data_IF_537004773924
#
_entry.id   IF_537004773924
#
_cell.length_a   1.000
_cell.length_b   1.000
_cell.length_c   1.000
_cell.angle_alpha   90.00
_cell.angle_beta   90.00
_cell.angle_gamma   90.00
#
_symmetry.space_group_name_H-M   'P 1'
#
loop_
_entity.id
_entity.type
_entity.pdbx_description
1 polymer ?
#
# COMPACT_ATOMS: atom_id res chain seq x y z
N UNK A 1 23.01 -13.52 48.47
CA UNK A 1 22.14 -13.60 49.28
C UNK A 1 21.14 -12.81 48.67
N UNK A 2 20.08 -13.56 47.63
CA UNK A 2 19.29 -12.56 47.27
C UNK A 2 18.41 -13.44 46.43
N UNK A 3 18.06 -15.12 46.61
CA UNK A 3 17.24 -15.72 45.76
C UNK A 3 15.86 -15.08 46.05
N UNK A 4 14.88 -14.65 44.69
CA UNK A 4 13.39 -14.31 44.91
C UNK A 4 12.99 -15.66 44.27
N UNK A 5 12.37 -16.51 44.98
CA UNK A 5 11.96 -17.53 44.51
C UNK A 5 9.92 -16.68 44.04
N UNK A 6 9.83 -16.99 42.45
CA UNK A 6 8.52 -17.11 42.04
C UNK A 6 7.85 -18.05 42.11
N UNK A 7 7.28 -18.69 43.19
CA UNK A 7 6.27 -19.51 43.20
C UNK A 7 4.84 -18.93 42.24
N UNK A 8 4.58 -19.28 41.28
CA UNK A 8 3.36 -19.00 40.29
C UNK A 8 2.62 -20.48 40.86
N UNK A 9 1.45 -20.39 40.97
CA UNK A 9 0.69 -21.64 40.85
C UNK A 9 0.05 -21.98 39.46
N UNK A 10 -0.39 -23.06 39.22
CA UNK A 10 -0.88 -23.09 37.77
C UNK A 10 -2.21 -23.35 37.96
N UNK A 11 -2.74 -22.69 36.80
CA UNK A 11 -4.35 -22.72 37.01
C UNK A 11 -4.90 -24.09 36.50
N UNK A 12 -6.12 -24.94 37.84
CA UNK A 12 -6.64 -26.16 37.55
C UNK A 12 -7.87 -25.64 36.47
N UNK A 13 -7.30 -27.02 35.76
CA UNK A 13 -9.11 -26.55 34.70
C UNK A 13 -9.26 -27.86 35.18
N UNK A 14 -10.53 -28.57 35.59
CA UNK A 14 -11.09 -29.53 35.90
C UNK A 14 -11.89 -29.64 34.68
N UNK A 15 -11.75 -30.88 34.24
CA UNK A 15 -12.40 -31.37 32.63
C UNK A 15 -13.93 -32.05 32.87
N UNK A 16 -14.21 -32.14 32.82
CA UNK A 16 -15.57 -33.33 32.57
C UNK A 16 -16.78 -33.16 32.62
N UNK A 17 -18.21 -33.48 32.25
CA UNK A 17 -18.45 -33.97 31.03
C UNK A 17 -18.88 -33.81 29.95
N UNK A 18 -18.82 -34.48 28.81
CA UNK A 18 -19.95 -34.31 27.25
C UNK A 18 -20.91 -35.45 27.92
N UNK A 19 -22.40 -34.73 27.34
CA UNK A 19 -23.69 -35.81 27.24
C UNK A 19 -23.84 -36.64 25.81
N UNK A 20 -23.19 -37.55 25.90
CA UNK A 20 -24.14 -38.30 24.88
C UNK A 20 -25.93 -38.70 25.32
N UNK A 21 -26.01 -38.22 24.08
CA UNK A 21 -27.50 -38.84 23.67
C UNK A 21 -28.49 -38.60 22.65
N UNK A 22 -28.18 -39.81 21.64
CA UNK A 22 -29.20 -40.67 21.47
C UNK A 22 -29.71 -40.29 19.60
N UNK A 23 -29.56 -40.88 18.80
CA UNK A 23 -30.32 -40.89 17.56
C UNK A 23 -31.98 -41.19 17.80
N UNK A 24 -32.96 -40.12 16.95
CA UNK A 24 -33.76 -40.36 16.16
C UNK A 24 -35.30 -39.49 16.15
N UNK A 25 -35.12 -38.94 15.07
CA UNK A 25 -36.25 -38.64 14.49
C UNK A 25 -36.59 -37.89 13.19
N UNK A 26 -37.02 -38.17 12.41
CA UNK A 26 -36.99 -37.83 11.37
C UNK A 26 -37.99 -36.68 11.08
N UNK A 27 -37.70 -35.77 9.31
CA UNK A 27 -38.96 -35.23 8.60
C UNK A 27 -39.93 -34.13 9.29
N UNK A 28 -39.59 -33.40 9.11
CA UNK A 28 -40.82 -32.50 8.67
C UNK A 28 -40.49 -31.50 8.46
N UNK A 29 -41.05 -30.61 7.22
CA UNK A 29 -40.70 -29.83 6.37
C UNK A 29 -41.17 -28.46 6.69
N UNK A 30 -40.05 -27.38 6.58
CA UNK A 30 -40.80 -25.99 5.81
C UNK A 30 -39.73 -24.95 5.59
N UNK A 31 -39.68 -24.27 4.79
CA UNK A 31 -39.10 -22.89 4.28
C UNK A 31 -37.53 -22.33 4.75
N UNK A 32 -37.62 -20.68 4.30
CA UNK A 32 -36.14 -20.64 4.20
C UNK A 32 -37.10 -19.91 5.71
N UNK A 33 -36.52 -19.58 6.68
CA UNK A 33 -36.91 -18.83 7.85
C UNK A 33 -35.80 -17.73 7.47
N UNK A 34 -35.78 -16.74 7.12
CA UNK A 34 -35.64 -15.27 6.99
C UNK A 34 -34.55 -14.61 8.03
N UNK A 35 -33.38 -14.32 7.41
CA UNK A 35 -31.87 -14.21 8.03
C UNK A 35 -32.43 -13.11 9.29
N UNK A 36 -32.32 -13.63 10.82
CA UNK A 36 -32.63 -12.61 11.75
C UNK A 36 -31.40 -11.65 11.56
N UNK A 37 -31.67 -10.43 10.85
CA UNK A 37 -30.63 -9.42 11.02
C UNK A 37 -30.64 -9.22 12.77
N UNK A 38 -30.26 -9.73 13.45
CA UNK A 38 -30.17 -9.32 14.74
C UNK A 38 -29.55 -7.57 14.79
N UNK A 39 -30.31 -6.56 15.60
CA UNK A 39 -29.65 -5.04 15.49
C UNK A 39 -28.51 -5.23 16.54
N UNK A 40 -27.08 -5.19 16.25
CA UNK A 40 -26.39 -5.30 16.59
C UNK A 40 -26.13 -4.17 17.92
N UNK A 41 -25.71 -4.60 19.00
CA UNK A 41 -26.01 -3.46 20.02
C UNK A 41 -24.89 -2.59 19.88
N UNK A 42 -25.50 -1.20 20.05
CA UNK A 42 -24.58 0.31 19.77
C UNK A 42 -23.03 0.10 20.49
N UNK A 43 -22.89 -0.88 21.17
CA UNK A 43 -21.32 -0.92 21.75
C UNK A 43 -20.43 -1.58 20.70
N UNK A 44 -21.29 -3.07 20.24
CA UNK A 44 -20.52 -3.65 19.17
C UNK A 44 -19.72 -3.18 17.82
N UNK A 45 -20.75 -2.12 17.32
CA UNK A 45 -20.10 -1.19 16.22
C UNK A 45 -19.09 -0.53 16.45
N UNK A 46 -19.18 0.46 17.50
CA UNK A 46 -17.74 0.80 18.06
C UNK A 46 -16.36 -0.37 18.17
N UNK A 47 -16.89 -1.18 18.82
CA UNK A 47 -15.75 -2.34 19.20
C UNK A 47 -14.80 -2.41 17.80
N UNK A 48 -15.77 -2.83 17.20
CA UNK A 48 -15.93 -3.36 15.73
C UNK A 48 -14.48 -2.06 15.06
N UNK A 49 -15.21 -0.78 15.24
CA UNK A 49 -14.59 0.35 14.33
C UNK A 49 -12.90 0.30 14.79
N UNK A 50 -13.27 0.24 16.88
CA UNK A 50 -11.81 0.37 17.18
C UNK A 50 -10.96 -0.57 16.93
N UNK A 51 -11.26 -2.08 16.92
CA UNK A 51 -10.53 -3.31 15.98
C UNK A 51 -9.91 -2.93 14.76
N UNK A 52 -11.08 -2.54 14.06
CA UNK A 52 -10.22 -1.77 12.73
C UNK A 52 -9.63 -1.01 12.94
N UNK A 53 -9.08 -0.28 13.68
CA UNK A 53 -8.36 1.38 13.89
C UNK A 53 -7.31 0.72 14.60
N UNK A 54 -7.30 0.06 15.60
CA UNK A 54 -6.00 -0.52 16.20
C UNK A 54 -5.04 -1.71 15.06
N UNK A 55 -6.20 -2.53 14.07
CA UNK A 55 -5.33 -3.40 13.23
C UNK A 55 -4.82 -2.20 12.36
N UNK A 56 -5.09 -1.26 11.60
CA UNK A 56 -4.42 0.05 10.84
C UNK A 56 -3.32 0.18 11.64
N UNK A 57 -3.17 0.60 13.08
CA UNK A 57 -1.98 0.92 13.28
C UNK A 57 -0.74 -0.03 13.62
N UNK A 58 -1.03 -1.25 13.54
CA UNK A 58 -0.14 -2.57 13.71
C UNK A 58 -0.09 -2.49 12.32
N UNK A 59 -0.85 -2.51 11.39
CA UNK A 59 -0.37 -2.33 10.15
C UNK A 59 0.71 -1.24 9.54
N UNK A 60 0.67 -0.60 9.97
CA UNK A 60 1.22 0.75 9.51
C UNK A 60 2.81 0.74 10.49
N UNK A 61 3.09 -0.13 11.27
CA UNK A 61 3.41 0.02 12.47
C UNK A 61 4.67 -0.95 11.73
N UNK A 62 4.05 -2.33 11.36
CA UNK A 62 4.61 -3.24 10.58
C UNK A 62 5.28 -3.02 9.54
N UNK A 63 4.67 -2.38 8.45
CA UNK A 63 5.50 -1.41 6.84
C UNK A 63 6.30 -0.73 7.53
N UNK A 64 5.99 0.57 8.60
CA UNK A 64 7.02 1.11 8.75
C UNK A 64 8.34 0.57 9.35
N UNK A 65 8.28 -0.27 10.01
CA UNK A 65 9.58 -1.46 10.64
C UNK A 65 10.34 -1.71 9.93
N UNK A 66 9.59 -2.27 8.72
CA UNK A 66 10.36 -3.12 7.69
C UNK A 66 10.70 -2.14 6.65
N UNK A 67 9.94 -0.93 6.52
CA UNK A 67 10.85 0.10 5.93
C UNK A 67 12.30 0.23 6.31
N UNK A 68 12.16 1.12 7.47
CA UNK A 68 12.93 1.25 7.98
C UNK A 68 14.61 0.43 8.63
N UNK A 69 14.41 -0.94 7.96
CA UNK A 69 15.35 -1.93 8.13
C UNK A 69 16.01 -1.90 6.80
N UNK A 70 15.33 -1.34 5.98
CA UNK A 70 16.14 -1.22 4.78
C UNK A 70 17.41 -0.10 4.88
N UNK A 71 18.91 -0.95 3.88
CA UNK A 71 19.53 0.80 4.17
C UNK A 71 20.30 1.29 3.11
N UNK A 72 19.76 1.03 1.98
CA UNK A 72 19.85 0.86 0.74
C UNK A 72 18.91 1.64 -0.16
N UNK A 73 18.55 2.61 -1.05
CA UNK A 73 17.92 2.99 -2.28
C UNK A 73 16.81 2.46 -3.07
N UNK A 74 17.40 1.22 -3.65
CA UNK A 74 17.11 0.29 -4.50
C UNK A 74 16.02 -0.79 -3.28
N UNK A 75 16.57 -1.04 -1.91
CA UNK A 75 15.91 -2.29 -1.53
C UNK A 75 14.54 -1.12 -0.80
N UNK A 76 14.81 -0.22 -0.71
CA UNK A 76 14.05 0.99 0.36
C UNK A 76 12.47 1.02 -0.63
N UNK A 77 12.98 1.34 -1.92
CA UNK A 77 11.91 1.35 -3.31
C UNK A 77 10.90 -0.05 -3.12
N UNK A 78 11.63 -1.16 -3.40
CA UNK A 78 10.92 -2.79 -3.51
C UNK A 78 9.79 -2.59 -2.18
N UNK A 79 10.57 -2.28 -1.55
CA UNK A 79 9.86 -2.52 -0.03
C UNK A 79 8.62 -1.56 -0.17
N UNK A 80 8.43 0.10 -0.80
CA UNK A 80 7.72 0.64 -0.64
C UNK A 80 6.70 0.24 -1.55
N UNK A 81 7.12 -0.23 -3.02
CA UNK A 81 6.05 -0.65 -3.33
C UNK A 81 5.30 -2.01 -3.36
N UNK A 82 6.16 -3.00 -2.49
CA UNK A 82 5.60 -4.16 -2.13
C UNK A 82 4.50 -4.09 -0.98
N UNK A 83 5.10 -2.79 -0.22
CA UNK A 83 4.12 -2.52 1.04
C UNK A 83 2.64 -1.70 0.48
N UNK A 84 3.17 -1.30 -0.33
CA UNK A 84 2.09 -0.16 -0.91
C UNK A 84 0.90 -1.09 -1.52
N UNK A 85 1.88 -1.46 -2.07
CA UNK A 85 0.46 -2.91 -3.18
C UNK A 85 -0.17 -3.65 -1.87
N UNK A 86 0.22 -4.19 -1.43
CA UNK A 86 -0.59 -4.94 -0.22
C UNK A 86 -1.59 -3.62 0.69
N UNK A 87 -1.45 -2.63 0.42
CA UNK A 87 -2.69 -1.53 1.39
C UNK A 87 -3.29 -1.64 0.48
N UNK A 88 -2.83 -0.97 -1.08
CA UNK A 88 -3.84 -0.86 -1.97
C UNK A 88 -4.60 -1.75 -2.49
N UNK A 89 -4.13 -3.17 -2.77
CA UNK A 89 -4.98 -4.65 -3.12
C UNK A 89 -4.12 -4.76 -4.29
N UNK A 90 -2.97 -4.03 -4.89
CA UNK A 90 -2.75 -4.20 -6.30
C UNK A 90 -1.78 -5.40 -6.68
N UNK A 91 -1.52 -5.52 -7.82
CA UNK A 91 -0.71 -7.28 -7.63
C UNK A 91 0.69 -6.16 -8.43
N UNK A 92 0.68 -5.04 -9.52
CA UNK A 92 1.51 -4.46 -9.90
C UNK A 92 1.79 -2.83 -9.15
N UNK A 93 2.93 -2.49 -9.35
CA UNK A 93 3.40 -1.20 -9.06
C UNK A 93 4.91 -0.45 -9.61
N UNK A 94 4.59 0.35 -9.51
CA UNK A 94 6.41 1.27 -10.01
C UNK A 94 6.61 2.37 -9.59
N UNK A 95 8.02 2.76 -9.36
CA UNK A 95 8.08 4.25 -8.64
C UNK A 95 8.66 4.59 -10.04
N UNK A 96 8.79 6.14 -9.89
CA UNK A 96 9.50 6.91 -10.72
C UNK A 96 10.50 7.83 -9.64
N UNK A 97 11.64 7.82 -9.22
CA UNK A 97 12.52 8.73 -9.20
C UNK A 97 13.03 10.08 -9.70
N UNK A 98 12.58 11.06 -9.56
CA UNK A 98 12.84 11.96 -10.82
C UNK A 98 13.17 13.25 -9.81
N UNK A 99 13.86 13.17 -8.63
CA UNK A 99 14.49 14.46 -7.89
C UNK A 99 14.51 15.71 -8.45
N UNK A 100 13.35 16.76 -7.65
CA UNK A 100 13.70 18.06 -8.47
C UNK A 100 14.21 19.49 -8.47
N UNK A 101 15.99 18.82 -7.50
CA UNK A 101 17.22 19.23 -7.57
C UNK A 101 17.92 19.23 -8.43
N UNK A 102 18.01 17.90 -9.23
CA UNK A 102 18.29 17.87 -10.78
C UNK A 102 19.87 17.26 -10.50
N UNK A 103 20.13 16.69 -9.69
CA UNK A 103 20.93 15.93 -8.62
C UNK A 103 20.76 14.11 -8.58
N UNK A 104 19.56 13.93 -9.23
CA UNK A 104 19.66 12.39 -9.89
C UNK A 104 19.23 11.58 -8.19
N UNK A 105 18.94 10.31 -8.19
CA UNK A 105 18.82 9.68 -9.80
C UNK A 105 17.62 9.74 -10.66
N UNK A 106 17.60 9.55 -11.66
CA UNK A 106 16.59 9.09 -12.71
C UNK A 106 16.73 7.97 -12.75
N UNK A 107 15.21 7.25 -12.19
CA UNK A 107 15.23 5.69 -12.04
C UNK A 107 13.79 5.69 -11.90
N UNK A 108 13.62 3.88 -12.57
CA UNK A 108 11.90 3.96 -13.07
C UNK A 108 12.43 2.29 -12.08
N UNK A 109 11.63 1.76 -11.22
CA UNK A 109 12.01 0.80 -10.43
C UNK A 109 10.24 -0.19 -10.95
N UNK A 110 10.09 -1.17 -10.96
CA UNK A 110 8.87 -2.00 -11.03
C UNK A 110 8.64 -3.27 -9.71
N UNK A 111 7.70 -3.53 -9.73
CA UNK A 111 7.18 -4.22 -9.09
C UNK A 111 5.95 -5.66 -9.40
N UNK A 112 6.29 -6.49 -9.92
CA UNK A 112 4.89 -7.78 -10.64
C UNK A 112 5.72 -6.78 -11.91
N UNK A 113 6.23 -6.00 -12.53
CA UNK A 113 6.41 -5.31 -14.14
C UNK A 113 8.45 -5.68 -14.54
N UNK A 114 8.29 -6.92 -15.12
CA UNK A 114 9.53 -7.20 -15.76
C UNK A 114 10.19 -5.58 -16.60
N UNK A 115 11.41 -5.78 -16.72
CA UNK A 115 12.72 -4.60 -17.56
C UNK A 115 12.03 -4.36 -18.92
N UNK A 116 11.35 -5.41 -19.55
CA UNK A 116 10.44 -5.33 -20.53
C UNK A 116 9.02 -4.22 -20.55
N UNK A 117 8.55 -4.76 -19.55
CA UNK A 117 7.00 -3.62 -19.40
C UNK A 117 7.57 -2.60 -19.11
N UNK A 118 8.38 -2.34 -18.03
CA UNK A 118 8.90 -0.96 -17.95
C UNK A 118 9.28 -0.22 -19.15
N UNK A 119 10.02 -0.75 -20.19
CA UNK A 119 10.17 -0.57 -21.39
C UNK A 119 9.17 -0.10 -22.22
N UNK A 120 8.08 -0.96 -22.42
CA UNK A 120 6.65 -0.38 -22.74
C UNK A 120 5.91 0.40 -22.36
N UNK A 121 6.21 0.59 -20.65
CA UNK A 121 5.86 1.98 -19.75
C UNK A 121 6.42 3.48 -20.52
N UNK A 122 8.21 3.28 -20.33
CA UNK A 122 8.41 4.59 -20.99
C UNK A 122 8.36 4.99 -22.06
N UNK A 123 7.76 3.78 -23.17
CA UNK A 123 7.29 4.63 -24.85
C UNK A 123 5.93 5.91 -24.67
N UNK A 124 5.35 5.46 -23.46
CA UNK A 124 3.46 6.15 -23.06
C UNK A 124 4.49 7.82 -22.77
N UNK A 125 3.46 8.66 -23.52
CA UNK A 125 4.09 10.41 -23.24
C UNK A 125 3.54 10.25 -21.65
N UNK A 126 5.06 11.10 -21.04
CA UNK A 126 4.66 11.34 -19.65
C UNK A 126 3.36 11.90 -19.20
N UNK A 127 3.31 12.96 -19.72
CA UNK A 127 1.72 13.65 -18.84
C UNK A 127 0.66 12.37 -19.65
N UNK A 128 0.34 11.51 -20.06
CA UNK A 128 -0.53 11.06 -19.87
C UNK A 128 -0.48 9.78 -19.16
N UNK A 129 0.50 9.35 -18.47
CA UNK A 129 0.81 8.26 -17.19
C UNK A 129 0.12 9.26 -15.99
N UNK A 130 -0.66 8.39 -14.77
CA UNK A 130 -1.12 8.84 -13.59
C UNK A 130 0.22 9.37 -12.84
N UNK A 131 1.19 9.21 -12.81
CA UNK A 131 2.54 9.78 -11.96
C UNK A 131 2.93 10.98 -13.06
N UNK A 132 2.92 11.07 -14.20
CA UNK A 132 3.60 12.03 -15.14
C UNK A 132 2.61 13.46 -14.86
N UNK A 133 1.35 13.25 -13.89
CA UNK A 133 0.57 14.50 -13.97
C UNK A 133 1.14 15.05 -12.33
N UNK A 134 1.81 13.91 -11.45
CA UNK A 134 2.61 14.26 -10.14
C UNK A 134 3.50 14.78 -10.13
N UNK A 135 4.43 14.57 -11.25
CA UNK A 135 5.90 15.24 -11.52
C UNK A 135 5.66 16.03 -11.97
N UNK A 136 4.76 16.42 -12.94
CA UNK A 136 4.66 18.02 -13.79
C UNK A 136 3.95 19.03 -12.79
N UNK A 137 3.77 18.69 -11.84
CA UNK A 137 2.98 19.53 -10.75
C UNK A 137 3.82 19.41 -10.21
N UNK A 138 3.91 20.49 -8.98
CA UNK A 138 4.60 21.02 -7.51
C UNK A 138 4.48 20.04 -6.68
N UNK A 139 4.58 19.02 -6.47
CA UNK A 139 4.39 17.92 -5.47
C UNK A 139 5.04 18.45 -4.10
N UNK A 140 4.15 18.77 -3.18
CA UNK A 140 4.42 18.75 -1.51
C UNK A 140 3.98 20.68 -1.51
N UNK A 141 3.99 21.34 -2.79
CA UNK A 141 3.03 22.38 -2.30
C UNK A 141 1.42 22.80 -2.23
N UNK A 142 0.65 23.54 -1.35
CA UNK A 142 -0.35 23.21 -0.97
C UNK A 142 -1.22 23.70 -2.65
N UNK A 143 -1.47 22.81 -2.79
CA UNK A 143 -2.88 23.12 -4.43
C UNK A 143 -2.22 22.07 -5.17
N UNK A 144 -1.06 21.01 -5.06
CA UNK A 144 -0.76 20.31 -5.85
C UNK A 144 -1.49 18.96 -5.89
N UNK A 145 -1.68 18.01 -6.80
CA UNK A 145 -2.39 16.75 -6.95
C UNK A 145 -1.57 16.24 -5.81
N UNK A 146 -2.82 15.88 -4.81
CA UNK A 146 -2.30 14.60 -3.62
C UNK A 146 -2.70 13.24 -3.92
N UNK A 147 -3.13 13.05 -5.04
CA UNK A 147 -3.49 11.59 -5.30
C UNK A 147 -3.43 11.97 -6.96
N UNK A 148 -3.82 10.72 -7.36
CA UNK A 148 -4.10 10.27 -8.81
C UNK A 148 -4.97 8.99 -8.78
N UNK A 149 -6.26 8.62 -9.14
CA UNK A 149 -6.95 7.83 -9.24
C UNK A 149 -7.57 7.20 -10.58
N UNK A 150 -7.13 6.48 -11.76
CA UNK A 150 -7.93 6.02 -12.39
C UNK A 150 -8.65 5.08 -12.64
N UNK A 151 -9.87 4.84 -12.33
CA UNK A 151 -10.73 3.62 -12.07
C UNK A 151 -10.75 2.57 -12.90
N UNK A 152 -11.07 3.33 -14.34
CA UNK A 152 -11.23 2.55 -15.54
C UNK A 152 -10.59 3.01 -16.75
N UNK A 153 -9.32 2.82 -17.28
CA UNK A 153 -8.69 3.11 -17.92
C UNK A 153 -9.40 2.83 -19.64
N UNK A 154 -10.10 1.72 -19.77
CA UNK A 154 -10.73 1.72 -20.78
C UNK A 154 -12.17 2.12 -21.37
N UNK A 155 -12.57 3.00 -20.12
CA UNK A 155 -13.72 3.31 -19.83
C UNK A 155 -13.49 5.13 -20.10
N UNK A 156 -12.33 5.19 -19.75
CA UNK A 156 -12.11 6.90 -19.56
C UNK A 156 -11.81 7.41 -20.86
N UNK A 157 -12.58 8.48 -21.57
CA UNK A 157 -12.71 9.59 -22.41
C UNK A 157 -11.40 10.82 -22.43
N UNK A 158 -10.83 10.19 -23.80
CA UNK A 158 -9.61 11.12 -23.77
C UNK A 158 -8.31 10.45 -23.37
N UNK A 159 -8.04 9.27 -22.87
CA UNK A 159 -7.40 8.67 -22.43
C UNK A 159 -6.32 8.00 -23.47
N UNK A 160 -4.73 8.56 -23.49
CA UNK A 160 -3.77 8.61 -24.85
C UNK A 160 -4.18 7.18 -25.67
N UNK A 161 -3.84 7.02 -26.32
CA UNK A 161 -4.12 5.91 -27.61
C UNK A 161 -2.72 4.81 -26.94
N UNK A 162 -1.64 5.58 -26.50
CA UNK A 162 -0.18 4.94 -26.22
C UNK A 162 -0.53 3.63 -25.18
N UNK A 163 -1.15 5.15 -24.19
CA UNK A 163 -1.54 4.48 -22.64
C UNK A 163 -2.25 3.33 -23.10
N UNK A 164 -3.50 2.93 -23.48
CA UNK A 164 -4.57 2.57 -23.98
C UNK A 164 -4.21 1.15 -24.07
N UNK A 165 -2.72 1.15 -25.49
CA UNK A 165 -2.39 0.30 -25.78
C UNK A 165 -1.31 -0.77 -24.95
N UNK A 166 -0.27 0.02 -24.45
CA UNK A 166 0.18 -0.40 -23.55
C UNK A 166 -0.45 -0.93 -22.03
N UNK A 167 -1.77 -0.40 -21.20
CA UNK A 167 -2.92 -1.05 -21.00
C UNK A 167 -2.96 -2.11 -21.01
N UNK A 168 -3.28 -2.03 -22.53
CA UNK A 168 -3.99 -3.79 -22.84
C UNK A 168 -3.03 -4.89 -23.01
N UNK A 169 -1.92 -4.54 -23.24
CA UNK A 169 -0.49 -5.33 -24.01
C UNK A 169 0.12 -5.87 -22.12
N UNK A 170 0.22 -5.19 -21.19
CA UNK A 170 0.43 -5.24 -19.73
C UNK A 170 -0.75 -6.22 -18.91
N UNK A 171 -2.11 -5.87 -19.41
CA UNK A 171 -2.89 -6.24 -18.91
C UNK A 171 -3.37 -5.63 -17.87
N UNK A 172 -3.61 -4.48 -17.53
CA UNK A 172 -3.66 -3.93 -16.36
C UNK A 172 -5.15 -3.17 -16.96
N UNK A 173 -6.24 -2.65 -16.42
CA UNK A 173 -7.50 -1.65 -16.53
C UNK A 173 -7.25 -0.92 -15.71
N UNK A 174 -6.92 -0.08 -14.29
CA UNK A 174 -6.83 0.86 -13.36
C UNK A 174 -5.08 1.48 -12.71
N UNK A 175 -5.24 2.20 -12.75
CA UNK A 175 -4.18 2.73 -11.55
C UNK A 175 -4.45 3.76 -10.60
N UNK A 176 -3.53 3.99 -9.34
CA UNK A 176 -3.52 4.32 -8.18
C UNK A 176 -2.18 5.26 -8.00
N UNK A 177 -1.40 6.55 -7.84
CA UNK A 177 -0.83 7.14 -7.96
C UNK A 177 -0.57 8.10 -6.84
N UNK A 178 0.67 8.20 -5.95
CA UNK A 178 1.03 9.13 -5.14
C UNK A 178 2.20 9.84 -4.99
N UNK A 179 2.00 11.48 -5.24
CA UNK A 179 3.49 11.87 -5.00
C UNK A 179 4.55 11.63 -4.22
N UNK A 180 5.99 11.38 -3.68
CA UNK A 180 7.08 11.13 -3.19
C UNK A 180 7.58 12.74 -3.26
N UNK A 181 7.02 13.78 -2.04
CA UNK A 181 7.79 14.60 -1.89
C UNK A 181 7.48 14.79 -0.41
N UNK A 182 8.68 15.44 -0.05
CA UNK A 182 8.98 16.34 1.78
C UNK A 182 9.02 17.64 1.73
N UNK A 183 8.64 18.11 2.56
CA UNK A 183 8.84 19.97 2.85
C UNK A 183 10.51 20.38 2.74
N UNK A 184 11.24 19.59 3.85
CA UNK A 184 12.80 19.65 3.29
C UNK A 184 13.58 19.03 1.55
N UNK A 185 12.78 18.26 1.24
CA UNK A 185 13.88 18.00 0.25
C UNK A 185 12.99 18.06 -1.27
N UNK A 186 11.64 18.57 -1.32
CA UNK A 186 11.20 19.03 -2.35
C UNK A 186 10.66 17.46 -2.90
N UNK A 187 10.56 18.02 -4.52
CA UNK A 187 10.05 16.06 -4.71
C UNK A 187 11.27 15.24 -5.33
N UNK A 188 10.96 14.09 -4.41
CA UNK A 188 11.95 12.83 -5.14
C UNK A 188 11.08 12.15 -6.31
N UNK A 189 10.04 11.93 -6.46
CA UNK A 189 9.34 11.37 -7.77
C UNK A 189 7.80 11.16 -7.32
N UNK A 190 6.98 9.71 -7.79
CA UNK A 190 6.21 9.46 -7.75
C UNK A 190 5.64 7.49 -7.73
N UNK A 191 5.11 6.92 -6.66
CA UNK A 191 4.71 6.00 -7.25
C UNK A 191 3.17 5.44 -7.62
N UNK A 192 3.31 4.48 -8.47
CA UNK A 192 2.05 4.27 -8.79
C UNK A 192 1.95 2.56 -8.47
N UNK A 193 0.72 1.97 -8.96
CA UNK A 193 0.10 0.92 -8.53
C UNK A 193 -0.90 0.61 -9.24
N UNK A 194 -1.01 -0.70 -10.35
CA UNK A 194 -1.74 -1.12 -10.89
C UNK A 194 -2.58 -2.18 -11.13
N UNK A 195 -3.75 -2.27 -11.23
CA UNK A 195 -4.92 -3.63 -11.32
C UNK A 195 -5.18 -3.91 -12.75
N UNK A 196 -5.59 -5.25 -12.59
CA UNK A 196 -5.78 -6.04 -13.70
C UNK A 196 -6.94 -5.80 -14.44
N UNK A 197 -8.23 -5.23 -13.36
CA UNK A 197 -9.35 -5.31 -13.38
C UNK A 197 -9.64 -3.66 -13.40
N UNK A 198 -10.87 -2.92 -13.45
CA UNK A 198 -11.43 -2.12 -13.44
C UNK A 198 -11.22 -1.59 -11.46
N UNK A 199 -11.10 -0.92 -10.80
CA UNK A 199 -10.29 -0.62 -9.85
C UNK A 199 -10.11 0.49 -9.12
N UNK A 200 -10.84 0.71 -8.17
CA UNK A 200 -10.08 1.91 -7.11
C UNK A 200 -9.67 1.42 -5.39
N UNK A 201 -8.97 1.91 -4.84
CA UNK A 201 -8.95 1.61 -3.55
C UNK A 201 -9.62 2.56 -3.10
N UNK A 202 -9.97 1.68 -2.01
CA UNK A 202 -11.12 2.08 -0.88
C UNK A 202 -10.97 3.76 -0.10
N UNK A 203 -11.62 4.67 0.50
CA UNK A 203 -10.89 5.88 1.05
C UNK A 203 -10.13 5.09 2.32
N UNK A 204 -10.39 4.39 3.14
CA UNK A 204 -9.29 3.21 3.90
C UNK A 204 -8.13 3.23 3.18
N UNK A 205 -8.24 2.33 2.53
CA UNK A 205 -7.26 1.90 2.20
C UNK A 205 -5.74 3.35 0.94
N UNK A 206 -6.56 4.30 0.54
CA UNK A 206 -5.84 5.54 0.56
C UNK A 206 -5.75 6.21 1.29
N UNK A 207 -6.56 6.40 2.55
CA UNK A 207 -6.04 7.11 3.71
C UNK A 207 -4.26 6.50 4.41
N UNK A 208 -4.94 4.71 4.88
CA UNK A 208 -3.40 4.12 4.99
C UNK A 208 -2.21 4.35 3.77
N UNK A 209 -2.54 4.33 2.93
CA UNK A 209 -1.52 4.30 1.49
C UNK A 209 -0.43 5.92 1.70
N UNK A 210 -1.84 7.09 2.14
CA UNK A 210 -1.08 8.38 1.71
C UNK A 210 -0.16 8.41 3.28
N UNK A 211 -0.54 7.92 4.47
CA UNK A 211 0.23 7.78 5.82
C UNK A 211 1.77 7.35 5.65
N UNK A 212 1.20 5.80 5.15
CA UNK A 212 2.59 5.02 4.75
C UNK A 212 3.35 5.53 3.63
N UNK A 213 2.73 6.39 2.59
CA UNK A 213 4.05 6.76 1.66
C UNK A 213 4.86 8.35 2.58
N UNK A 214 4.26 9.16 2.78
CA UNK A 214 4.58 10.15 3.73
C UNK A 214 5.50 9.78 4.49
N UNK A 215 5.33 8.90 5.21
CA UNK A 215 6.76 8.53 6.31
C UNK A 215 7.86 7.88 5.76
N UNK A 216 7.47 6.92 4.29
CA UNK A 216 8.10 6.64 3.27
C UNK A 216 9.00 7.98 2.91
N UNK A 217 8.74 8.50 2.16
CA UNK A 217 9.74 9.51 1.51
C UNK A 217 10.25 10.09 2.54
N UNK A 218 9.78 10.29 3.05
CA UNK A 218 11.21 10.52 4.59
C UNK A 218 12.05 9.82 4.58
N UNK A 219 11.77 8.35 4.66
CA UNK A 219 13.38 7.58 4.89
C UNK A 219 13.58 7.57 3.60
N UNK A 220 13.13 7.74 2.30
CA UNK A 220 13.77 7.78 0.81
C UNK A 220 14.75 8.82 1.02
N UNK A 221 14.44 10.10 1.46
CA UNK A 221 15.28 11.11 1.12
C UNK A 221 16.32 11.24 2.24
N UNK A 222 16.29 10.30 2.85
CA UNK A 222 17.56 10.48 3.90
C UNK A 222 18.86 8.90 3.27
N UNK A 223 17.72 8.07 2.92
CA UNK A 223 18.57 7.21 2.03
C UNK A 223 19.42 7.94 1.27
N UNK A 224 18.59 8.79 -0.20
CA UNK A 224 19.19 9.04 -1.12
C UNK A 224 20.16 10.69 -0.76
N UNK A 225 20.39 11.36 0.23
CA UNK A 225 21.39 12.20 0.95
C UNK A 225 22.23 11.14 1.10
N UNK A 226 22.26 10.00 2.06
CA UNK A 226 23.51 9.16 2.53
C UNK A 226 24.31 8.58 1.27
N UNK A 227 23.28 8.37 0.23
CA UNK A 227 24.00 7.53 -1.05
C UNK A 227 24.87 8.98 -2.28
N UNK A 228 24.12 9.80 -2.35
CA UNK A 228 24.75 10.97 -2.39
C UNK A 228 26.21 11.53 -1.98
N UNK A 229 26.34 11.46 -0.45
CA UNK A 229 27.42 12.07 0.25
C UNK A 229 28.45 10.51 0.05
N UNK A 230 28.14 9.59 0.06
CA UNK A 230 29.13 8.35 -0.02
C UNK A 230 29.87 8.42 -1.66
N UNK A 231 28.50 8.72 -2.43
CA UNK A 231 29.05 9.14 -3.77
C UNK A 231 30.35 10.58 -4.27
N UNK A 232 30.20 10.92 -3.59
CA UNK A 232 31.16 12.73 -3.17
C UNK A 232 32.45 12.09 -2.65
N UNK A 233 32.63 11.57 -1.51
CA UNK A 233 33.61 11.07 -0.87
C UNK A 233 34.01 10.13 -1.67
N UNK A 234 33.53 9.44 -2.61
CA UNK A 234 34.67 7.78 -3.28
C UNK A 234 35.07 8.74 -4.87
N UNK A 235 34.82 10.48 -4.75
CA UNK A 235 35.69 11.01 -5.93
C UNK A 235 36.87 11.60 -5.56
N UNK A 236 36.61 11.85 -4.03
CA UNK A 236 37.96 12.56 -3.95
C UNK A 236 39.48 11.84 -3.45
#
# INVERSE_FOLDING_TARGET
MAGIDSTVPAPAHTVAPVPTASAAAQAAAAHPAAGSHHPHPPGTLLQDRLAGWVSDLTTLHELTERLTRTNALDAALTELLRAGAALVGARRGLVVLEPDDGLGPDTTVGLGLARADLGHIETVPRGAMPYGALLDTAAGLPGGAGEVVRPDLFAEEGLDARHREVAARLGYAAGYALPLSTEAAGRLGAAGWLYDEPAEPTERQRHLAGLYVRFATEHLARLLEGERTRACMATV
#
